data_IF_322626472160
#
_entry.id   IF_322626472160
#
_cell.length_a   1.000
_cell.length_b   1.000
_cell.length_c   1.000
_cell.angle_alpha   90.00
_cell.angle_beta   90.00
_cell.angle_gamma   90.00
#
_symmetry.space_group_name_H-M   'P 1'
#
loop_
_entity.id
_entity.type
_entity.pdbx_description
1 polymer ?
#
# COMPACT_ATOMS: atom_id res chain seq x y z
N UNK A 1 -37.39 89.05 9.23
CA UNK A 1 -37.34 87.94 7.42
C UNK A 1 -35.86 87.92 7.35
N UNK A 2 -35.19 86.59 7.65
CA UNK A 2 -34.08 86.26 7.71
C UNK A 2 -33.88 84.89 7.33
N UNK A 3 -33.16 84.69 5.94
CA UNK A 3 -33.19 83.35 5.46
C UNK A 3 -32.35 82.18 6.33
N UNK A 4 -32.96 81.26 6.79
CA UNK A 4 -31.81 80.19 6.54
C UNK A 4 -31.66 79.22 6.01
N UNK A 5 -30.04 79.26 5.66
CA UNK A 5 -29.58 78.13 4.47
C UNK A 5 -28.57 77.60 5.02
N UNK A 6 -28.23 77.07 5.96
CA UNK A 6 -27.24 75.99 6.12
C UNK A 6 -27.54 74.21 6.52
N UNK A 7 -28.26 73.59 6.61
CA UNK A 7 -28.50 72.32 6.59
C UNK A 7 -28.12 71.34 5.54
N UNK A 8 -27.87 71.99 3.87
CA UNK A 8 -27.83 71.00 3.20
C UNK A 8 -26.69 70.60 2.99
N UNK A 9 -25.17 71.75 3.12
CA UNK A 9 -24.10 70.91 3.21
C UNK A 9 -23.48 69.46 3.77
N UNK A 10 -24.14 69.62 5.40
CA UNK A 10 -23.62 68.06 6.06
C UNK A 10 -23.88 67.08 5.60
N UNK A 11 -25.23 66.78 4.76
CA UNK A 11 -26.01 65.55 4.41
C UNK A 11 -24.97 65.09 3.33
N UNK A 12 -24.66 65.49 2.49
CA UNK A 12 -23.83 64.80 1.15
C UNK A 12 -22.12 64.94 1.74
N UNK A 13 -21.41 65.33 2.70
CA UNK A 13 -20.08 64.67 3.51
C UNK A 13 -20.47 63.20 4.04
N UNK A 14 -21.84 63.16 4.68
CA UNK A 14 -21.66 61.43 5.49
C UNK A 14 -21.83 61.00 4.37
N UNK A 15 -22.77 60.42 3.56
CA UNK A 15 -23.04 60.17 2.37
C UNK A 15 -21.38 59.17 2.06
N UNK A 16 -20.59 60.10 1.76
CA UNK A 16 -19.23 60.16 0.93
C UNK A 16 -18.40 59.28 1.89
N UNK A 17 -18.09 59.66 2.97
CA UNK A 17 -17.42 58.79 4.22
C UNK A 17 -17.98 57.69 4.74
N UNK A 18 -19.27 57.11 4.88
CA UNK A 18 -19.88 56.49 5.07
C UNK A 18 -19.51 55.17 4.17
N UNK A 19 -20.34 55.66 2.99
CA UNK A 19 -19.45 54.54 1.57
C UNK A 19 -18.27 54.01 1.31
N UNK A 20 -17.46 55.27 1.77
CA UNK A 20 -16.04 55.10 1.51
C UNK A 20 -15.52 53.69 2.59
N UNK A 21 -16.06 53.85 3.83
CA UNK A 21 -15.87 52.81 5.22
C UNK A 21 -16.55 51.79 4.52
N UNK A 22 -17.70 51.54 4.15
CA UNK A 22 -17.77 50.43 3.36
C UNK A 22 -17.48 49.57 2.52
N UNK A 23 -17.15 50.39 1.90
CA UNK A 23 -16.27 49.88 0.75
C UNK A 23 -14.15 49.40 1.51
N UNK A 24 -14.04 50.17 1.77
CA UNK A 24 -12.79 49.63 1.93
C UNK A 24 -12.96 48.35 3.37
N UNK A 25 -14.29 48.64 4.55
CA UNK A 25 -14.63 47.21 5.34
C UNK A 25 -14.69 45.93 4.14
N UNK A 26 -15.42 45.71 2.81
CA UNK A 26 -15.82 44.86 1.72
C UNK A 26 -14.95 44.77 1.28
N UNK A 27 -13.51 45.43 0.92
CA UNK A 27 -11.90 45.22 0.42
C UNK A 27 -11.52 44.34 1.19
N UNK A 28 -11.78 44.70 2.44
CA UNK A 28 -10.76 44.12 3.71
C UNK A 28 -11.17 42.72 3.49
N UNK A 29 -12.50 42.14 4.04
CA UNK A 29 -12.98 41.59 3.87
C UNK A 29 -12.90 40.20 2.23
N UNK A 30 -12.72 40.86 1.30
CA UNK A 30 -12.89 40.01 0.09
C UNK A 30 -11.45 39.81 -0.21
N UNK A 31 -9.59 40.69 0.49
CA UNK A 31 -8.87 40.34 0.13
C UNK A 31 -8.17 39.19 1.20
N UNK A 32 -8.79 39.39 2.63
CA UNK A 32 -8.76 37.77 3.73
C UNK A 32 -9.33 37.01 2.79
N UNK A 33 -11.08 36.95 2.01
CA UNK A 33 -11.69 34.99 1.64
C UNK A 33 -10.52 35.46 0.18
N UNK A 34 -10.07 36.02 -0.35
CA UNK A 34 -8.92 35.92 -1.69
C UNK A 34 -7.84 35.10 -0.84
N UNK A 35 -7.11 35.52 0.00
CA UNK A 35 -5.60 35.17 0.49
C UNK A 35 -6.40 33.92 0.77
N UNK A 36 -7.75 33.21 1.62
CA UNK A 36 -7.65 31.95 1.96
C UNK A 36 -8.13 30.85 0.68
N UNK A 37 -8.81 31.52 -0.21
CA UNK A 37 -9.08 31.03 -1.72
C UNK A 37 -7.90 30.56 -2.32
N UNK A 38 -6.93 31.28 -2.44
CA UNK A 38 -5.81 31.13 -3.02
C UNK A 38 -4.73 29.94 -2.55
N UNK A 39 -4.72 30.03 -0.63
CA UNK A 39 -4.33 29.14 -0.28
C UNK A 39 -5.18 27.66 -0.42
N UNK A 40 -5.65 27.53 -0.26
CA UNK A 40 -6.74 26.26 -0.21
C UNK A 40 -7.02 25.43 -1.91
N UNK A 41 -6.64 26.83 -2.44
CA UNK A 41 -6.69 26.14 -4.09
C UNK A 41 -5.46 25.59 -3.88
N UNK A 42 -4.01 26.11 -3.63
CA UNK A 42 -2.98 25.89 -3.89
C UNK A 42 -2.46 24.17 -3.10
N UNK A 43 -3.42 24.27 -1.82
CA UNK A 43 -3.00 23.17 -0.66
C UNK A 43 -3.70 22.09 -1.90
N UNK A 44 -5.05 22.00 -2.23
CA UNK A 44 -5.94 20.70 -2.93
C UNK A 44 -4.93 20.38 -3.91
N UNK A 45 -4.18 21.05 -4.91
CA UNK A 45 -3.47 21.04 -5.67
C UNK A 45 -1.92 20.22 -5.51
N UNK A 46 -1.28 20.51 -4.13
CA UNK A 46 -0.08 19.62 -3.68
C UNK A 46 -1.32 18.50 -2.76
N UNK A 47 -2.32 18.50 -2.99
CA UNK A 47 -2.36 16.97 -2.32
C UNK A 47 -2.71 16.04 -3.41
N UNK A 48 -3.76 16.62 -4.78
CA UNK A 48 -3.86 15.91 -5.38
C UNK A 48 -2.70 15.05 -6.35
N UNK A 49 -1.52 16.53 -6.30
CA UNK A 49 -0.32 15.81 -6.79
C UNK A 49 0.45 14.90 -6.10
N UNK A 50 0.32 14.27 -4.40
CA UNK A 50 1.09 13.51 -3.82
C UNK A 50 -0.27 12.29 -3.96
N UNK A 51 -1.02 12.61 -3.68
CA UNK A 51 -2.30 11.46 -4.46
C UNK A 51 -1.52 10.84 -5.69
N UNK A 52 -1.44 11.70 -6.74
CA UNK A 52 -1.19 10.56 -8.14
C UNK A 52 -0.03 10.42 -7.97
N UNK A 53 1.16 11.18 -7.05
CA UNK A 53 2.45 10.46 -7.49
C UNK A 53 2.03 9.08 -6.18
N UNK A 54 1.69 9.21 -5.16
CA UNK A 54 1.17 7.61 -4.04
C UNK A 54 1.12 7.37 -5.31
N UNK A 55 -0.18 6.87 -5.25
CA UNK A 55 -1.30 6.17 -6.56
C UNK A 55 0.50 5.35 -7.60
N UNK A 56 0.99 6.53 -8.27
CA UNK A 56 1.72 5.83 -9.42
C UNK A 56 3.44 5.00 -8.85
N UNK A 57 4.08 5.06 -7.33
CA UNK A 57 4.48 4.68 -6.22
C UNK A 57 3.73 3.27 -6.23
N UNK A 58 2.62 3.10 -5.70
CA UNK A 58 1.79 2.22 -5.31
C UNK A 58 1.86 1.10 -6.70
N UNK A 59 1.32 1.10 -7.71
CA UNK A 59 1.50 0.84 -9.60
C UNK A 59 2.80 0.05 -9.54
N UNK A 60 4.01 0.92 -9.20
CA UNK A 60 5.08 0.07 -9.09
C UNK A 60 6.06 -0.77 -8.50
N UNK A 61 5.42 -0.63 -7.04
CA UNK A 61 5.60 -1.21 -6.24
C UNK A 61 5.09 -2.79 -6.07
N UNK A 62 3.43 -2.95 -6.41
CA UNK A 62 2.59 -4.23 -6.80
C UNK A 62 3.55 -4.83 -8.25
N UNK A 63 3.74 -4.14 -9.09
CA UNK A 63 4.16 -4.56 -10.15
C UNK A 63 5.34 -5.33 -9.82
N UNK A 64 6.64 -4.72 -9.26
CA UNK A 64 7.68 -5.54 -9.03
C UNK A 64 7.38 -6.53 -8.14
N UNK A 65 6.43 -6.44 -7.08
CA UNK A 65 6.57 -7.51 -6.33
C UNK A 65 5.17 -8.74 -7.19
N UNK A 66 4.66 -8.30 -7.98
CA UNK A 66 3.66 -9.32 -8.53
C UNK A 66 4.40 -10.26 -9.18
N UNK A 67 6.01 -9.82 -10.18
CA UNK A 67 6.57 -10.14 -10.78
C UNK A 67 7.64 -11.62 -10.00
N UNK A 68 7.84 -10.61 -8.61
CA UNK A 68 9.18 -11.94 -8.08
C UNK A 68 7.87 -12.64 -7.84
N UNK A 69 6.29 -12.91 -7.08
CA UNK A 69 5.39 -14.07 -6.70
C UNK A 69 5.30 -14.80 -8.15
N UNK A 70 5.11 -14.18 -9.43
CA UNK A 70 5.00 -15.01 -10.42
C UNK A 70 6.50 -16.00 -10.72
N UNK A 71 7.38 -15.18 -10.18
CA UNK A 71 8.69 -15.76 -11.05
C UNK A 71 8.94 -16.63 -9.70
N UNK A 72 8.41 -17.07 -8.30
CA UNK A 72 9.11 -17.97 -7.19
C UNK A 72 8.12 -19.44 -7.52
N UNK A 73 6.96 -19.12 -7.67
CA UNK A 73 5.83 -19.67 -8.01
C UNK A 73 6.01 -21.08 -8.84
N UNK A 74 6.52 -21.16 -10.04
CA UNK A 74 7.46 -22.44 -10.65
C UNK A 74 8.45 -23.32 -9.65
N UNK A 75 9.22 -22.67 -9.08
CA UNK A 75 10.13 -23.34 -7.95
C UNK A 75 9.13 -24.02 -6.91
N UNK A 76 8.06 -23.20 -6.32
CA UNK A 76 7.57 -24.22 -5.28
C UNK A 76 6.72 -25.07 -5.65
N UNK A 77 6.25 -24.66 -7.22
CA UNK A 77 5.18 -26.47 -7.54
C UNK A 77 6.44 -27.37 -7.85
N UNK A 78 7.70 -27.06 -8.31
CA UNK A 78 8.56 -27.76 -8.81
C UNK A 78 8.90 -28.47 -7.33
N UNK A 79 9.38 -27.93 -6.24
CA UNK A 79 9.98 -28.98 -5.25
C UNK A 79 9.08 -29.80 -4.97
N UNK A 80 7.43 -29.10 -4.61
CA UNK A 80 6.28 -29.70 -3.98
C UNK A 80 6.05 -31.41 -4.91
N UNK A 81 5.90 -31.21 -6.32
CA UNK A 81 6.10 -32.33 -7.33
C UNK A 81 7.22 -33.29 -6.80
N UNK A 82 8.53 -33.13 -6.20
CA UNK A 82 9.64 -34.20 -6.25
C UNK A 82 9.05 -34.53 -5.14
N UNK A 83 8.87 -33.91 -3.93
CA UNK A 83 8.35 -34.33 -2.24
C UNK A 83 6.87 -35.14 -2.36
N UNK A 84 5.77 -35.18 -3.61
CA UNK A 84 4.99 -35.76 -3.79
C UNK A 84 5.46 -37.15 -4.28
N UNK A 85 6.05 -37.11 -5.48
CA UNK A 85 7.50 -38.42 -6.01
C UNK A 85 7.54 -38.85 -5.19
N UNK A 86 9.07 -38.67 -3.78
CA UNK A 86 9.26 -38.72 -3.11
C UNK A 86 8.28 -39.62 -1.80
N UNK A 87 7.24 -39.34 -1.38
CA UNK A 87 5.99 -39.40 -1.12
C UNK A 87 5.57 -41.14 -1.45
N UNK A 88 4.76 -41.14 -2.90
CA UNK A 88 4.64 -41.86 -3.42
C UNK A 88 5.57 -43.26 -4.05
N UNK A 89 7.14 -42.98 -3.28
CA UNK A 89 8.25 -43.98 -3.37
C UNK A 89 8.34 -44.07 -5.00
N UNK A 90 8.50 -43.13 -5.53
CA UNK A 90 8.98 -43.21 -7.37
C UNK A 90 10.20 -42.51 -7.26
N UNK A 91 10.41 -41.60 -6.36
CA UNK A 91 12.23 -40.87 -6.02
C UNK A 91 12.24 -41.71 -4.80
N UNK A 92 13.76 -42.17 -4.23
CA UNK A 92 14.06 -42.65 -3.30
C UNK A 92 14.43 -41.45 -2.57
N UNK A 93 14.07 -41.04 -0.99
CA UNK A 93 14.28 -40.10 -0.15
C UNK A 93 15.56 -40.31 0.45
N UNK A 94 16.35 -39.11 0.28
CA UNK A 94 17.76 -38.83 0.87
C UNK A 94 17.54 -37.84 1.77
N UNK A 95 18.18 -37.51 2.81
CA UNK A 95 18.02 -36.39 3.90
C UNK A 95 18.68 -35.65 3.73
N UNK A 96 19.30 -35.56 3.03
CA UNK A 96 21.01 -34.46 2.65
C UNK A 96 20.80 -34.09 1.36
N UNK A 97 20.11 -34.56 0.31
CA UNK A 97 20.02 -34.15 -0.93
C UNK A 97 18.49 -33.25 -0.73
N UNK A 98 17.65 -33.74 0.28
CA UNK A 98 16.61 -33.19 0.57
C UNK A 98 16.71 -31.22 1.13
N UNK A 99 17.46 -31.74 2.37
CA UNK A 99 18.23 -30.31 2.38
C UNK A 99 18.67 -29.32 2.06
N UNK A 100 19.92 -29.77 0.51
CA UNK A 100 20.26 -29.11 -0.19
C UNK A 100 19.33 -28.18 -1.29
N UNK A 101 18.07 -29.43 -1.38
CA UNK A 101 17.14 -29.26 -2.11
C UNK A 101 16.26 -27.68 -1.81
N UNK A 102 16.41 -27.87 -0.20
CA UNK A 102 15.50 -26.95 0.42
C UNK A 102 16.77 -25.40 0.81
N UNK A 103 17.64 -25.92 0.94
CA UNK A 103 19.06 -24.81 1.20
C UNK A 103 19.07 -23.85 -0.46
N UNK A 104 18.67 -24.17 -1.46
CA UNK A 104 18.24 -23.36 -2.93
C UNK A 104 16.82 -22.07 -2.48
N UNK A 105 16.38 -22.12 -1.63
CA UNK A 105 14.67 -21.44 -1.29
C UNK A 105 15.83 -20.42 -0.71
N UNK A 106 16.02 -18.99 -1.60
CA UNK A 106 15.72 -17.89 -1.21
C UNK A 106 14.73 -17.21 -0.25
N UNK A 107 15.06 -16.61 0.90
CA UNK A 107 14.39 -15.68 1.66
C UNK A 107 13.32 -14.77 1.04
N UNK A 108 11.73 -14.71 1.03
CA UNK A 108 10.93 -13.53 0.62
C UNK A 108 11.27 -12.30 0.83
N UNK A 109 11.77 -11.67 -0.16
CA UNK A 109 11.39 -10.00 0.48
C UNK A 109 10.55 -9.06 -0.33
N UNK A 110 9.68 -9.00 0.10
CA UNK A 110 8.72 -7.92 -1.07
C UNK A 110 8.98 -6.84 -0.24
N UNK A 111 9.20 -5.81 -1.37
CA UNK A 111 8.99 -4.21 -0.85
C UNK A 111 7.47 -3.38 -0.45
N UNK A 112 7.70 -3.05 0.58
CA UNK A 112 6.79 -2.47 1.36
C UNK A 112 7.19 -0.88 1.71
N UNK A 113 8.52 -0.28 0.80
CA UNK A 113 8.66 1.04 1.27
C UNK A 113 7.52 1.97 0.92
N UNK A 114 6.80 1.88 0.14
CA UNK A 114 5.73 3.02 -0.32
C UNK A 114 4.11 2.75 0.32
N UNK A 115 4.07 1.30 0.90
CA UNK A 115 2.96 1.31 2.32
C UNK A 115 3.42 2.64 3.47
N UNK A 116 4.74 2.19 3.66
CA UNK A 116 5.24 2.97 4.71
C UNK A 116 5.50 3.99 4.82
N UNK A 117 5.73 4.63 3.89
CA UNK A 117 5.93 6.39 3.65
C UNK A 117 4.67 7.09 3.44
N UNK A 118 3.60 6.38 2.95
CA UNK A 118 2.23 7.14 2.47
C UNK A 118 1.37 6.76 3.81
N UNK A 119 1.71 6.02 4.54
CA UNK A 119 0.92 5.64 5.76
C UNK A 119 1.28 6.56 6.83
N UNK A 120 2.48 6.87 7.03
CA UNK A 120 3.42 8.01 7.74
C UNK A 120 3.11 9.68 7.30
N UNK A 121 3.10 9.58 5.76
CA UNK A 121 2.74 10.94 5.53
C UNK A 121 1.26 11.09 5.64
N UNK A 122 0.27 10.74 5.84
CA UNK A 122 -1.09 10.33 6.42
C UNK A 122 -2.09 10.84 4.75
N UNK A 123 -1.34 10.60 3.29
CA UNK A 123 -1.83 10.74 2.16
C UNK A 123 -3.00 9.67 2.01
N UNK A 124 -2.90 8.78 2.58
CA UNK A 124 -4.35 7.70 2.58
C UNK A 124 -5.75 8.34 2.63
N UNK A 125 -5.68 8.93 3.52
CA UNK A 125 -6.57 10.10 4.51
C UNK A 125 -7.44 11.18 3.15
N UNK A 126 -6.56 11.15 1.77
CA UNK A 126 -7.67 11.77 0.41
C UNK A 126 -7.75 11.09 -0.32
N UNK A 127 -6.95 9.66 -0.18
CA UNK A 127 -7.36 8.45 -0.83
C UNK A 127 -8.62 7.99 -0.78
N UNK A 128 -8.84 7.31 -2.04
CA UNK A 128 -10.55 6.88 -2.50
C UNK A 128 -10.56 5.66 -1.33
N UNK A 129 -11.56 5.73 -0.66
CA UNK A 129 -11.58 4.79 0.34
C UNK A 129 -11.65 2.70 0.24
N UNK A 130 -12.07 2.21 -0.82
CA UNK A 130 -12.20 1.22 -1.79
C UNK A 130 -10.52 0.59 -2.08
N UNK A 131 -9.54 1.75 -2.52
CA UNK A 131 -8.26 2.08 -2.44
C UNK A 131 -7.66 1.58 -1.52
N UNK A 132 -7.47 2.14 -0.57
CA UNK A 132 -7.20 2.36 0.42
C UNK A 132 -7.33 1.13 1.32
N UNK A 133 -8.27 0.34 1.43
CA UNK A 133 -9.01 -0.83 1.78
C UNK A 133 -8.29 -2.06 1.28
N UNK A 134 -8.48 -1.83 -0.13
CA UNK A 134 -7.88 -2.90 -0.86
C UNK A 134 -6.10 -2.99 -0.49
N UNK A 135 -5.26 -1.99 -0.87
CA UNK A 135 -4.08 -1.39 -0.39
C UNK A 135 -3.61 -2.18 0.58
N UNK A 136 -4.89 -2.35 1.90
CA UNK A 136 -4.34 -2.45 3.21
C UNK A 136 -4.36 -3.65 3.56
N UNK A 137 -5.23 -4.72 2.74
CA UNK A 137 -5.62 -6.14 2.68
C UNK A 137 -4.35 -7.10 2.14
N UNK A 138 -3.95 -6.13 0.99
CA UNK A 138 -2.77 -7.07 -0.01
C UNK A 138 -1.89 -7.03 0.89
N UNK A 139 -1.30 -5.81 1.23
CA UNK A 139 0.08 -5.67 2.61
C UNK A 139 0.26 -6.46 3.67
N UNK A 140 -1.17 -6.58 4.06
CA UNK A 140 -1.70 -7.90 4.93
C UNK A 140 -0.73 -9.08 4.89
N UNK A 141 -1.56 -9.59 3.35
CA UNK A 141 -1.28 -10.65 2.82
C UNK A 141 0.11 -10.88 2.88
N UNK A 142 0.46 -10.09 1.79
CA UNK A 142 2.06 -9.74 1.44
C UNK A 142 3.03 -9.81 3.34
N UNK A 143 2.58 -9.47 4.19
CA UNK A 143 3.47 -9.81 4.97
C UNK A 143 2.89 -11.00 5.87
N UNK A 144 1.93 -11.70 5.66
CA UNK A 144 1.45 -13.08 6.25
C UNK A 144 2.69 -13.98 5.66
N UNK A 145 2.33 -13.96 3.84
CA UNK A 145 3.19 -14.74 3.07
C UNK A 145 4.87 -14.55 3.54
N UNK A 146 5.30 -13.24 3.47
CA UNK A 146 7.12 -13.49 4.28
C UNK A 146 7.05 -14.38 5.51
N UNK A 147 6.09 -13.61 6.33
CA UNK A 147 6.33 -14.25 7.71
C UNK A 147 6.40 -16.44 7.53
N UNK A 148 5.01 -16.13 6.93
CA UNK A 148 4.88 -17.69 6.63
C UNK A 148 6.26 -18.77 6.01
N UNK A 149 6.23 -17.84 4.75
CA UNK A 149 7.51 -18.60 4.14
C UNK A 149 8.98 -18.65 4.73
N UNK A 150 9.33 -17.35 5.14
CA UNK A 150 10.75 -17.31 6.30
C UNK A 150 11.25 -17.97 7.23
N UNK A 151 9.85 -18.50 7.83
CA UNK A 151 9.56 -18.75 9.22
C UNK A 151 9.58 -20.28 9.34
N UNK A 152 8.45 -20.75 8.19
CA UNK A 152 8.06 -22.07 7.29
C UNK A 152 9.62 -22.76 6.92
N UNK A 153 10.26 -22.10 5.96
CA UNK A 153 11.46 -22.53 5.79
C UNK A 153 12.45 -23.02 6.88
N UNK A 154 12.39 -22.09 7.61
CA UNK A 154 13.70 -22.25 8.76
C UNK A 154 13.20 -23.03 9.57
N UNK A 155 12.06 -23.55 9.71
CA UNK A 155 11.47 -24.58 10.74
C UNK A 155 11.31 -25.55 9.97
N UNK A 156 11.00 -26.07 8.68
CA UNK A 156 10.94 -27.48 7.66
C UNK A 156 12.93 -27.82 7.97
N UNK A 157 13.49 -26.50 7.77
CA UNK A 157 14.81 -27.05 7.91
C UNK A 157 15.05 -27.49 8.80
N UNK A 158 15.30 -26.99 10.14
CA UNK A 158 15.06 -27.38 11.12
C UNK A 158 14.46 -28.87 11.77
N UNK A 159 13.56 -29.34 11.14
CA UNK A 159 12.62 -30.45 11.65
C UNK A 159 13.12 -31.02 10.71
N UNK A 160 13.97 -31.01 9.75
CA UNK A 160 14.09 -31.86 8.91
C UNK A 160 15.90 -32.92 9.47
N UNK A 161 16.62 -31.84 10.89
CA UNK A 161 17.38 -32.12 11.29
C UNK A 161 16.99 -32.97 12.26
N UNK A 162 15.87 -32.55 12.80
CA UNK A 162 15.57 -32.98 14.28
C UNK A 162 14.82 -34.74 14.15
N UNK A 163 13.75 -34.39 13.19
CA UNK A 163 13.08 -35.50 12.89
C UNK A 163 14.04 -36.69 12.14
N UNK A 164 15.44 -36.70 11.61
CA UNK A 164 16.33 -37.88 11.38
C UNK A 164 15.96 -38.33 10.18
N UNK A 165 16.14 -39.81 10.44
CA UNK A 165 15.31 -40.72 8.99
C UNK A 165 13.95 -41.21 8.78
N UNK A 166 13.28 -39.86 9.60
CA UNK A 166 11.63 -40.28 10.03
C UNK A 166 11.29 -39.77 8.64
N UNK A 167 11.34 -39.91 7.29
CA UNK A 167 11.17 -39.45 6.25
C UNK A 167 9.92 -38.80 6.00
N UNK A 168 9.09 -40.09 6.49
CA UNK A 168 7.37 -39.81 6.57
C UNK A 168 6.81 -38.44 7.22
N UNK A 169 7.08 -38.14 8.74
CA UNK A 169 7.13 -36.96 9.48
C UNK A 169 7.94 -35.78 8.57
N UNK A 170 8.97 -35.81 7.18
CA UNK A 170 9.78 -34.74 6.95
C UNK A 170 9.23 -34.14 5.79
N UNK A 171 8.37 -35.46 4.93
CA UNK A 171 8.01 -35.15 3.80
C UNK A 171 6.29 -34.90 3.99
N UNK A 172 5.48 -34.89 5.10
CA UNK A 172 4.63 -34.52 5.50
C UNK A 172 4.67 -33.18 5.75
N UNK A 173 5.72 -32.81 6.88
CA UNK A 173 5.89 -31.44 6.89
C UNK A 173 5.96 -30.42 5.86
N UNK A 174 6.90 -30.71 5.07
CA UNK A 174 7.43 -30.43 3.36
C UNK A 174 6.15 -30.27 2.89
N UNK A 175 4.97 -31.14 2.95
CA UNK A 175 4.06 -30.61 1.76
C UNK A 175 2.91 -29.53 2.71
N UNK A 176 3.04 -29.69 3.86
CA UNK A 176 2.12 -28.88 4.54
C UNK A 176 2.56 -27.86 4.10
N UNK A 177 3.62 -27.52 4.55
CA UNK A 177 4.62 -25.84 4.39
C UNK A 177 4.60 -25.27 2.81
N UNK A 178 4.65 -26.56 1.48
CA UNK A 178 4.39 -26.12 0.46
C UNK A 178 3.43 -25.42 0.09
N UNK A 179 2.03 -26.56 0.34
CA UNK A 179 0.87 -25.99 -0.09
C UNK A 179 0.37 -24.93 0.95
N UNK A 180 0.73 -24.39 1.49
CA UNK A 180 0.09 -23.40 2.51
C UNK A 180 1.40 -21.93 2.07
N UNK A 181 2.11 -22.13 1.11
CA UNK A 181 3.19 -21.31 0.66
C UNK A 181 2.09 -21.04 -0.85
N UNK A 182 2.21 -21.50 -1.58
CA UNK A 182 1.69 -21.43 -3.12
C UNK A 182 0.12 -21.22 -2.79
N UNK A 183 -1.15 -21.86 -1.90
CA UNK A 183 -1.94 -20.73 -1.41
C UNK A 183 -1.78 -19.57 -1.30
N UNK A 184 -0.73 -19.05 -0.33
CA UNK A 184 -1.01 -17.77 0.08
C UNK A 184 -0.25 -16.92 -1.26
N UNK A 185 0.92 -17.91 -2.12
CA UNK A 185 0.66 -16.95 -3.29
C UNK A 185 -0.32 -16.70 -4.28
N UNK A 186 -1.05 -18.25 -4.18
CA UNK A 186 -2.29 -17.57 -5.77
C UNK A 186 -3.30 -16.45 -4.67
N UNK A 187 -3.25 -16.23 -3.47
CA UNK A 187 -4.25 -15.48 -3.00
C UNK A 187 -3.39 -14.13 -2.85
N UNK A 188 -2.47 -13.94 -2.47
CA UNK A 188 -1.83 -12.63 -2.98
C UNK A 188 -1.55 -11.96 -4.66
N UNK A 189 -1.66 -13.10 -5.92
CA UNK A 189 -1.46 -12.34 -6.72
C UNK A 189 -3.01 -12.47 -7.19
N UNK A 190 -3.82 -12.78 -6.79
CA UNK A 190 -5.05 -12.40 -7.40
C UNK A 190 -5.47 -10.82 -6.21
N UNK A 191 -4.96 -10.62 -5.11
CA UNK A 191 -4.87 -9.26 -4.34
C UNK A 191 -3.97 -7.96 -5.00
N UNK A 192 -2.86 -8.56 -5.96
CA UNK A 192 -2.20 -7.70 -7.02
C UNK A 192 -3.04 -7.18 -7.88
N UNK A 193 -3.71 -8.28 -8.89
CA UNK A 193 -4.07 -8.05 -9.90
C UNK A 193 -5.45 -6.64 -9.48
N UNK A 194 -6.09 -7.62 -8.72
CA UNK A 194 -7.15 -6.65 -8.13
C UNK A 194 -6.96 -4.87 -7.96
N UNK A 195 -5.79 -4.79 -6.94
CA UNK A 195 -5.08 -3.62 -6.67
C UNK A 195 -4.77 -2.91 -7.58
N UNK A 196 -4.40 -3.74 -8.71
CA UNK A 196 -3.29 -3.11 -10.40
C UNK A 196 -4.43 -2.55 -11.14
N UNK A 197 -5.90 -3.24 -10.96
CA UNK A 197 -6.32 -2.66 -12.05
C UNK A 197 -7.59 -1.07 -10.82
N UNK A 198 -7.12 -1.59 -10.05
CA UNK A 198 -7.62 0.07 -9.18
C UNK A 198 -6.71 1.23 -9.12
N UNK A 199 -5.36 1.19 -9.58
CA UNK A 199 -4.74 2.07 -9.73
C UNK A 199 -4.44 2.38 -10.93
N UNK A 200 -4.84 2.02 -12.00
CA UNK A 200 -5.02 2.13 -13.72
C UNK A 200 -6.20 3.59 -13.84
#
# INVERSE_FOLDING_TARGET
MFRVPQLRALQVELSSGVGLIIFESLLMVGSILGALAIDSWSNDKEVAALVAHSSKAFQQEIKHNSQWVESSNPYQHGIRSIVQEMQAGTIPFQADEFRQMLGGAQKVVLRQSTWDTVVGTGVLAEMDFELVSALSLTYSLQRRLQVSYNDGLTDLIRNSYILGDNKNAILFDALRYLNNIIEAEAELTEAYLQVGEMLK
#
